data_IF_290561300930
#
_entry.id   IF_290561300930
#
_cell.length_a   1.000
_cell.length_b   1.000
_cell.length_c   1.000
_cell.angle_alpha   90.00
_cell.angle_beta   90.00
_cell.angle_gamma   90.00
#
_symmetry.space_group_name_H-M   'P 1'
#
loop_
_entity.id
_entity.type
_entity.pdbx_description
1 polymer ?
#
# COMPACT_ATOMS: atom_id res chain seq x y z
N UNK A 1 16.32 9.13 8.44
CA UNK A 1 15.99 8.29 7.75
C UNK A 1 16.11 6.94 7.71
N UNK A 2 14.76 6.34 8.17
CA UNK A 2 14.81 5.23 8.43
C UNK A 2 15.01 4.31 6.93
N UNK A 3 15.92 3.23 7.12
CA UNK A 3 16.42 2.39 6.07
C UNK A 3 15.87 1.43 5.19
N UNK A 4 15.46 0.92 4.51
CA UNK A 4 15.07 -0.16 3.81
C UNK A 4 15.01 -1.51 4.58
N UNK A 5 13.92 -2.46 4.96
CA UNK A 5 13.74 -3.28 5.49
C UNK A 5 13.74 -4.62 4.81
N UNK A 6 14.73 -5.61 4.96
CA UNK A 6 14.27 -6.46 3.48
C UNK A 6 14.19 -8.10 4.72
N UNK A 7 12.90 -8.30 3.31
CA UNK A 7 12.72 -9.94 3.96
C UNK A 7 14.11 -11.07 4.04
N UNK A 8 13.64 -11.99 4.75
CA UNK A 8 14.62 -13.06 5.25
C UNK A 8 15.17 -13.56 3.70
N UNK A 9 16.21 -14.05 2.94
CA UNK A 9 16.50 -14.60 1.71
C UNK A 9 17.60 -15.99 2.19
N UNK A 10 16.79 -16.48 0.75
CA UNK A 10 17.82 -17.41 0.85
C UNK A 10 18.75 -17.40 -0.58
N UNK A 11 19.95 -17.96 -0.56
CA UNK A 11 20.84 -18.11 -2.04
C UNK A 11 20.01 -18.33 -3.29
N UNK A 12 20.18 -17.89 -4.64
CA UNK A 12 19.21 -17.81 -5.73
C UNK A 12 18.34 -17.54 -5.94
N UNK A 13 17.47 -16.26 -4.85
CA UNK A 13 16.41 -15.42 -4.89
C UNK A 13 16.24 -14.36 -5.07
N UNK A 14 15.53 -13.74 -5.12
CA UNK A 14 15.09 -12.20 -5.29
C UNK A 14 14.61 -11.82 -3.80
N UNK A 15 15.17 -10.84 -2.99
CA UNK A 15 15.15 -10.66 -1.71
C UNK A 15 14.06 -8.77 -1.82
N UNK A 16 12.92 -9.54 -1.44
CA UNK A 16 12.21 -8.20 -1.64
C UNK A 16 12.23 -6.97 -0.32
N UNK A 17 11.81 -5.82 -0.15
CA UNK A 17 12.32 -5.32 0.91
C UNK A 17 10.92 -3.90 0.48
N UNK A 18 10.89 -3.40 1.88
CA UNK A 18 10.18 -2.31 2.49
C UNK A 18 10.75 -0.85 2.56
N UNK A 19 10.16 0.06 2.06
CA UNK A 19 10.45 1.24 1.76
C UNK A 19 9.90 2.07 2.63
N UNK A 20 10.11 3.46 3.45
CA UNK A 20 9.46 4.05 4.45
C UNK A 20 8.28 4.65 3.74
N UNK A 21 7.27 5.12 4.76
CA UNK A 21 6.23 5.53 4.36
C UNK A 21 6.49 7.20 3.29
N UNK A 22 5.85 6.79 2.26
CA UNK A 22 6.25 7.77 1.31
C UNK A 22 6.69 7.53 0.14
N UNK A 23 7.54 6.50 0.32
CA UNK A 23 8.62 5.69 -1.17
C UNK A 23 8.19 4.42 -0.89
N UNK A 24 8.77 4.43 -2.59
CA UNK A 24 8.68 3.00 -3.13
C UNK A 24 10.12 2.15 -3.58
N UNK A 25 10.39 0.76 -3.29
CA UNK A 25 11.38 0.31 -3.77
C UNK A 25 11.48 0.18 -5.44
N UNK A 26 12.32 0.38 -5.87
CA UNK A 26 13.11 0.61 -7.23
C UNK A 26 13.88 -0.44 -7.74
N UNK A 27 13.93 -1.83 -7.15
CA UNK A 27 14.49 -2.95 -7.52
C UNK A 27 13.59 -3.82 -7.79
N UNK A 28 13.43 -4.69 -9.05
CA UNK A 28 12.90 -5.62 -9.93
C UNK A 28 13.71 -5.72 -10.91
N UNK A 29 13.61 -7.44 -11.47
CA UNK A 29 13.97 -7.43 -12.87
C UNK A 29 13.15 -6.65 -13.96
N UNK A 30 13.63 -6.02 -14.84
CA UNK A 30 13.06 -4.96 -15.75
C UNK A 30 12.94 -6.78 -17.12
N UNK A 31 13.60 -7.31 -17.09
CA UNK A 31 13.19 -8.42 -18.51
C UNK A 31 13.11 -9.79 -18.01
N UNK A 32 12.90 -10.31 -16.85
CA UNK A 32 12.89 -11.22 -16.06
C UNK A 32 11.63 -11.06 -15.17
N UNK A 33 10.00 -11.09 -15.19
CA UNK A 33 9.39 -11.56 -14.28
C UNK A 33 8.97 -12.99 -14.26
N UNK A 34 8.32 -13.19 -12.99
CA UNK A 34 7.10 -14.39 -13.34
C UNK A 34 6.84 -15.26 -14.85
N UNK A 35 6.61 -16.40 -14.97
CA UNK A 35 6.53 -16.79 -16.23
C UNK A 35 4.71 -17.23 -16.11
N UNK A 36 4.11 -17.35 -14.69
CA UNK A 36 2.74 -17.30 -14.64
C UNK A 36 2.20 -15.93 -14.10
N UNK A 37 3.12 -15.05 -14.06
CA UNK A 37 2.19 -13.70 -13.81
C UNK A 37 2.90 -13.19 -12.28
N UNK A 38 3.57 -13.47 -11.99
CA UNK A 38 3.91 -13.62 -10.60
C UNK A 38 5.26 -12.39 -10.42
N UNK A 39 4.35 -11.63 -10.08
CA UNK A 39 5.64 -10.01 -9.79
C UNK A 39 7.10 -10.82 -8.90
N UNK A 40 7.68 -10.37 -9.78
CA UNK A 40 9.46 -10.58 -9.03
C UNK A 40 9.61 -9.15 -8.40
N UNK A 41 10.35 -8.79 -7.48
CA UNK A 41 10.68 -7.58 -7.25
C UNK A 41 12.04 -7.74 -6.02
N UNK A 42 12.39 -6.52 -5.41
CA UNK A 42 13.82 -6.70 -4.58
C UNK A 42 15.01 -6.74 -5.64
N UNK A 43 15.87 -6.84 -4.61
CA UNK A 43 17.37 -7.14 -5.20
C UNK A 43 17.48 -8.57 -4.96
N UNK A 44 18.54 -9.42 -5.89
CA UNK A 44 18.91 -10.89 -6.05
C UNK A 44 19.89 -10.91 -4.73
N UNK A 45 19.73 -12.12 -4.26
CA UNK A 45 20.87 -12.91 -3.10
C UNK A 45 21.05 -13.46 -4.20
N UNK A 46 22.67 -13.63 -4.30
CA UNK A 46 23.93 -14.05 -4.80
C UNK A 46 24.43 -15.64 -4.02
N UNK A 47 24.90 -16.80 -4.61
CA UNK A 47 25.21 -17.49 -4.03
C UNK A 47 26.37 -17.41 -2.69
N UNK A 48 27.04 -16.05 -2.45
CA UNK A 48 27.43 -15.63 -1.62
C UNK A 48 26.86 -15.00 0.05
N UNK A 49 25.75 -15.09 -0.64
CA UNK A 49 24.44 -14.34 -0.04
C UNK A 49 24.42 -12.86 0.57
N UNK A 50 25.43 -11.83 -0.56
CA UNK A 50 25.17 -10.65 -0.81
C UNK A 50 23.88 -10.29 -1.65
N UNK A 51 23.57 -9.10 -1.51
CA UNK A 51 22.34 -8.25 -2.38
C UNK A 51 23.19 -7.98 -3.21
N UNK A 52 22.37 -8.12 -4.76
CA UNK A 52 22.81 -7.16 -5.96
C UNK A 52 21.81 -6.60 -6.34
N UNK A 53 21.68 -5.57 -6.82
CA UNK A 53 21.24 -4.63 -7.26
C UNK A 53 20.37 -5.27 -8.73
N UNK A 54 19.24 -5.35 -9.19
CA UNK A 54 18.02 -5.97 -10.28
C UNK A 54 18.03 -4.87 -11.24
N UNK A 55 18.19 -3.45 -10.88
CA UNK A 55 18.17 -2.47 -11.55
C UNK A 55 18.82 -1.88 -11.38
N UNK A 56 20.08 -2.03 -12.35
CA UNK A 56 21.81 -0.89 -12.22
C UNK A 56 21.28 0.66 -12.52
N UNK A 57 20.41 1.02 -12.98
CA UNK A 57 19.97 2.14 -13.76
C UNK A 57 19.39 3.29 -12.60
N UNK A 58 19.12 2.38 -11.57
CA UNK A 58 18.52 2.24 -10.30
C UNK A 58 19.38 2.41 -9.13
N UNK A 59 20.54 3.28 -8.57
CA UNK A 59 21.64 2.84 -7.73
C UNK A 59 20.75 3.00 -6.42
N UNK A 60 19.79 3.68 -5.91
CA UNK A 60 19.11 4.09 -4.78
C UNK A 60 17.77 3.14 -4.48
N UNK A 61 18.06 2.15 -3.60
CA UNK A 61 17.16 1.56 -3.34
C UNK A 61 15.65 1.90 -3.39
N UNK A 62 15.46 3.04 -2.50
CA UNK A 62 14.02 3.67 -2.38
C UNK A 62 14.00 4.61 -3.16
N UNK A 63 12.91 5.52 -3.45
CA UNK A 63 12.18 6.70 -4.55
C UNK A 63 11.19 7.03 -3.69
N UNK A 64 10.93 8.25 -3.93
CA UNK A 64 9.79 9.05 -3.89
C UNK A 64 8.45 8.60 -4.17
N UNK A 65 7.25 8.07 -4.12
CA UNK A 65 6.37 8.34 -4.77
C UNK A 65 5.85 9.34 -5.45
N UNK A 66 4.78 9.69 -6.02
CA UNK A 66 3.97 10.95 -6.36
C UNK A 66 4.03 11.65 -5.56
N UNK A 67 3.51 11.51 -4.45
CA UNK A 67 3.51 12.14 -3.07
C UNK A 67 2.26 12.70 -2.73
N UNK A 68 1.62 13.74 -2.14
CA UNK A 68 0.26 14.29 -2.15
C UNK A 68 -0.31 13.97 -1.24
N UNK A 69 -0.49 12.47 -1.24
CA UNK A 69 -1.30 11.54 -0.24
C UNK A 69 -1.08 11.26 1.36
N UNK A 70 -1.83 11.49 2.07
CA UNK A 70 -1.39 11.18 3.86
C UNK A 70 -2.67 10.62 4.10
N UNK A 71 -2.30 9.51 5.37
CA UNK A 71 -3.29 9.24 6.51
C UNK A 71 -3.28 9.96 7.70
N UNK A 72 -4.19 10.55 7.99
CA UNK A 72 -4.27 10.75 9.35
C UNK A 72 -5.26 10.41 10.05
N UNK A 73 -4.57 9.59 11.34
CA UNK A 73 -5.50 9.03 12.81
C UNK A 73 -6.54 9.67 13.49
N UNK A 74 -7.79 9.52 14.15
CA UNK A 74 -8.11 11.04 15.12
C UNK A 74 -8.43 9.44 15.83
N UNK A 75 -8.34 8.16 15.48
CA UNK A 75 -8.52 7.05 16.45
C UNK A 75 -8.24 7.12 17.86
N UNK A 76 -8.41 6.77 18.99
CA UNK A 76 -7.60 6.85 20.29
C UNK A 76 -6.69 5.91 20.88
N UNK A 77 -6.82 4.65 19.25
CA UNK A 77 -5.77 3.70 19.27
C UNK A 77 -5.40 3.12 17.69
N UNK A 78 -3.68 2.96 17.94
CA UNK A 78 -3.31 2.66 16.25
C UNK A 78 -4.42 1.79 15.24
N UNK A 79 -3.68 2.03 14.11
CA UNK A 79 -4.33 1.29 12.48
C UNK A 79 -3.62 0.87 11.81
N UNK A 80 -3.61 -0.48 11.63
CA UNK A 80 -2.56 -0.53 11.16
C UNK A 80 -2.87 -0.81 9.32
N UNK A 81 -2.08 0.26 8.32
CA UNK A 81 -2.46 0.16 7.18
C UNK A 81 -1.24 -0.52 6.58
N UNK A 82 -1.59 -1.72 5.63
CA UNK A 82 -0.58 -2.41 5.16
C UNK A 82 -0.64 -2.64 3.78
N UNK A 83 0.41 -1.81 3.34
CA UNK A 83 0.55 -2.14 1.72
C UNK A 83 1.01 -3.53 1.23
N UNK A 84 0.41 -3.92 0.11
CA UNK A 84 0.98 -4.84 -0.71
C UNK A 84 2.53 -5.03 -1.23
N UNK A 85 3.00 -5.42 -1.44
CA UNK A 85 4.68 -5.59 -1.60
C UNK A 85 5.16 -5.88 -2.61
N UNK A 86 4.62 -5.16 -3.53
CA UNK A 86 4.66 -4.96 -5.63
C UNK A 86 5.49 -3.84 -5.64
N UNK A 87 6.57 -4.35 -6.77
CA UNK A 87 6.84 -5.67 -7.37
C UNK A 87 7.20 -6.63 -6.12
N UNK A 88 7.09 -7.90 -6.06
CA UNK A 88 7.52 -8.57 -5.49
C UNK A 88 7.03 -9.93 -4.67
N UNK A 89 5.83 -9.88 -3.96
CA UNK A 89 4.83 -10.81 -3.52
C UNK A 89 3.57 -9.81 -3.61
N UNK A 90 2.41 -10.68 -3.70
CA UNK A 90 0.95 -10.35 -3.89
C UNK A 90 0.31 -9.97 -2.41
N UNK A 91 1.58 -10.21 -1.17
CA UNK A 91 1.02 -9.76 0.12
C UNK A 91 1.15 -8.30 0.54
N UNK A 92 -0.09 -8.65 1.12
CA UNK A 92 0.17 -7.02 1.89
C UNK A 92 0.93 -6.74 3.35
N UNK A 93 2.39 -6.72 2.79
CA UNK A 93 3.27 -7.05 4.38
C UNK A 93 3.69 -6.06 4.39
N UNK A 94 3.79 -4.59 3.68
CA UNK A 94 4.48 -3.68 4.02
C UNK A 94 3.73 -3.06 5.05
N UNK A 95 4.21 -2.31 5.92
CA UNK A 95 3.23 -1.99 7.32
C UNK A 95 3.76 -0.25 7.56
N UNK A 96 2.20 0.32 7.89
CA UNK A 96 2.68 1.83 8.38
C UNK A 96 1.33 1.64 9.50
N UNK A 97 1.86 1.53 10.58
CA UNK A 97 1.53 2.11 11.93
C UNK A 97 0.70 3.35 11.94
N UNK A 98 -0.02 3.51 12.13
CA UNK A 98 -0.99 4.80 12.21
C UNK A 98 -1.29 4.85 13.63
N UNK A 99 -0.18 5.84 14.24
CA UNK A 99 -0.79 6.47 15.48
C UNK A 99 -1.33 7.47 15.98
N UNK A 100 -2.47 7.14 17.22
CA UNK A 100 -3.14 8.46 17.31
C UNK A 100 -2.67 10.12 17.33
N UNK A 101 -3.82 10.64 16.61
CA UNK A 101 -3.41 11.75 16.52
C UNK A 101 -2.13 12.39 15.16
N UNK A 102 -1.55 11.38 14.48
CA UNK A 102 -1.00 11.28 14.01
C UNK A 102 -1.23 11.73 12.00
N UNK A 103 -0.30 11.90 11.07
CA UNK A 103 -0.07 12.13 10.30
C UNK A 103 1.02 11.66 9.97
N UNK A 104 0.74 10.78 8.20
CA UNK A 104 1.90 10.03 7.77
C UNK A 104 1.52 9.85 6.64
N UNK A 105 2.80 10.45 5.16
CA UNK A 105 2.60 9.97 4.25
C UNK A 105 2.30 8.20 3.45
N UNK A 106 1.51 8.58 2.53
CA UNK A 106 1.22 7.27 1.59
C UNK A 106 1.74 7.83 0.42
N UNK A 107 2.24 6.73 -0.49
CA UNK A 107 2.64 6.14 -1.45
C UNK A 107 2.07 6.36 -2.46
N UNK A 108 2.00 7.42 -3.50
CA UNK A 108 1.39 6.99 -4.56
C UNK A 108 2.07 6.24 -5.81
N UNK A 109 1.81 5.45 -6.66
CA UNK A 109 2.54 5.12 -7.11
C UNK A 109 2.46 5.67 -9.09
N UNK A 110 3.46 6.36 -9.09
CA UNK A 110 3.47 6.55 -10.53
C UNK A 110 3.34 5.76 -11.48
N UNK A 111 2.03 6.01 -12.64
CA UNK A 111 2.11 4.85 -13.71
C UNK A 111 3.03 5.02 -14.47
N UNK A 112 3.57 6.03 -15.19
CA UNK A 112 4.19 6.56 -16.07
C UNK A 112 5.42 5.70 -16.12
N UNK A 113 6.10 6.11 -14.57
CA UNK A 113 7.61 5.80 -14.22
C UNK A 113 8.24 4.32 -13.69
N UNK A 114 6.61 3.92 -13.16
CA UNK A 114 7.41 2.69 -12.14
C UNK A 114 6.70 1.52 -12.48
N UNK A 115 6.58 0.30 -12.26
CA UNK A 115 6.94 -1.23 -12.32
C UNK A 115 5.63 -1.29 -13.33
N UNK A 116 5.50 -2.34 -14.37
CA UNK A 116 4.84 -2.70 -15.10
C UNK A 116 4.64 -4.37 -15.26
N UNK A 117 3.29 -4.43 -14.80
CA UNK A 117 2.91 -6.23 -15.19
C UNK A 117 2.15 -6.31 -15.89
N UNK A 118 2.64 -7.50 -16.74
CA UNK A 118 1.99 -8.10 -18.17
C UNK A 118 1.61 -6.56 -18.87
N UNK A 119 2.30 -5.81 -19.25
CA UNK A 119 1.76 -4.55 -19.85
C UNK A 119 0.77 -3.70 -19.58
N UNK A 120 0.50 -3.79 -18.18
CA UNK A 120 -0.37 -3.01 -17.66
C UNK A 120 0.28 -2.00 -16.29
N UNK A 121 0.06 -0.70 -16.26
CA UNK A 121 0.34 -0.04 -15.19
C UNK A 121 0.24 -0.66 -13.61
N UNK A 122 0.65 -0.06 -12.53
CA UNK A 122 0.11 -0.48 -11.32
C UNK A 122 -0.10 0.75 -10.46
N UNK A 123 -0.71 0.50 -9.15
CA UNK A 123 -1.07 1.05 -8.44
C UNK A 123 -0.53 0.39 -7.25
N UNK A 124 -0.74 1.37 -5.91
CA UNK A 124 -0.72 0.48 -4.72
C UNK A 124 -2.08 0.72 -4.01
N UNK A 125 -1.97 -0.72 -3.74
CA UNK A 125 -3.55 -0.84 -2.70
C UNK A 125 -2.98 -1.11 -0.89
N UNK A 126 -3.71 -0.62 -0.13
CA UNK A 126 -3.32 -0.53 0.97
C UNK A 126 -4.69 -1.39 1.75
N UNK A 127 -4.25 -2.12 2.76
CA UNK A 127 -5.45 -2.79 3.64
C UNK A 127 -5.57 -2.62 4.94
N UNK A 128 -6.67 -1.84 5.45
CA UNK A 128 -6.61 -1.38 6.41
C UNK A 128 -7.68 -1.97 7.32
N UNK A 129 -6.90 -2.12 8.21
CA UNK A 129 -7.16 -3.06 9.57
C UNK A 129 -7.62 -2.20 10.25
N UNK A 130 -9.37 -3.25 11.57
CA UNK A 130 -9.26 -2.66 12.78
C UNK A 130 -8.61 -1.74 13.35
N UNK A 131 -9.05 -0.77 14.70
CA UNK A 131 -8.33 -0.36 15.27
C UNK A 131 -7.52 -1.47 16.69
N UNK A 132 -6.83 -0.86 16.97
CA UNK A 132 -6.12 -1.54 18.17
C UNK A 132 -4.88 -3.20 17.72
N UNK A 133 -5.22 -3.65 16.48
CA UNK A 133 -4.78 -4.41 16.54
C UNK A 133 -3.17 -3.82 15.32
N UNK A 134 -2.61 -4.51 16.41
CA UNK A 134 -0.31 -4.23 16.26
C UNK A 134 -0.43 -4.72 14.81
N UNK A 135 0.67 -3.89 14.35
CA UNK A 135 1.71 -4.40 12.67
C UNK A 135 1.86 -5.65 12.68
N UNK A 136 2.55 -6.16 14.05
CA UNK A 136 2.88 -7.86 13.80
C UNK A 136 2.06 -8.58 13.86
N UNK A 137 0.49 -8.39 14.22
CA UNK A 137 -0.79 -8.98 13.67
C UNK A 137 -1.13 -8.93 12.09
N UNK A 138 -1.15 -7.96 11.90
CA UNK A 138 -2.07 -7.06 10.68
C UNK A 138 -1.64 -7.00 9.99
N UNK A 139 -0.24 -6.86 9.41
CA UNK A 139 0.77 -7.02 8.65
C UNK A 139 1.55 -8.35 7.76
N UNK A 140 0.47 -9.12 8.19
CA UNK A 140 0.19 -10.71 7.65
C UNK A 140 -0.58 -11.48 6.66
N UNK A 141 -0.39 -12.34 5.99
CA UNK A 141 -1.16 -12.91 5.40
C UNK A 141 -2.73 -13.53 5.82
N UNK A 142 -2.49 -14.01 6.96
CA UNK A 142 -3.09 -14.30 8.24
C UNK A 142 -2.79 -14.21 9.26
N UNK A 143 -3.48 -13.18 9.81
CA UNK A 143 -3.66 -12.49 10.93
C UNK A 143 -3.67 -14.07 12.09
N UNK A 144 -2.88 -13.93 13.17
CA UNK A 144 -2.80 -15.11 14.54
C UNK A 144 -3.87 -15.00 15.26
N UNK A 145 -4.34 -13.22 15.36
CA UNK A 145 -5.28 -13.00 16.17
C UNK A 145 -6.81 -12.59 15.76
N UNK A 146 -6.91 -12.14 14.46
CA UNK A 146 -7.88 -11.77 13.82
C UNK A 146 -7.87 -12.00 12.22
N UNK A 147 -8.14 -13.59 12.00
CA UNK A 147 -7.60 -14.38 11.08
C UNK A 147 -8.72 -13.84 9.81
N UNK A 148 -10.09 -13.74 10.37
CA UNK A 148 -11.01 -12.85 9.22
C UNK A 148 -11.16 -11.43 8.95
N UNK A 149 -10.09 -11.08 10.03
CA UNK A 149 -11.07 -9.36 9.72
C UNK A 149 -9.56 -8.98 9.85
N UNK A 150 -8.03 -9.07 9.81
CA UNK A 150 -7.13 -8.47 9.44
C UNK A 150 -5.93 -9.21 8.39
N UNK A 151 -5.01 -8.45 8.26
CA UNK A 151 -3.90 -8.98 7.05
C UNK A 151 -4.59 -8.77 5.35
N UNK A 152 -4.75 -9.79 5.36
CA UNK A 152 -5.68 -10.23 3.69
C UNK A 152 -6.72 -10.31 3.55
N UNK A 153 -7.39 -10.27 4.80
CA UNK A 153 -8.51 -10.33 5.35
C UNK A 153 -9.28 -8.85 6.02
N UNK A 154 -8.47 -7.96 5.94
CA UNK A 154 -8.88 -6.82 6.20
C UNK A 154 -9.75 -5.93 5.57
N UNK A 155 -11.37 -5.26 6.27
CA UNK A 155 -12.35 -5.06 5.85
C UNK A 155 -12.31 -4.14 4.04
N UNK A 156 -11.15 -3.21 4.30
CA UNK A 156 -11.39 -2.20 3.44
C UNK A 156 -9.99 -2.48 2.75
N UNK A 157 -10.00 -1.79 1.54
CA UNK A 157 -9.03 -1.61 0.90
C UNK A 157 -8.73 -0.04 0.22
N UNK A 158 -7.78 0.86 0.35
CA UNK A 158 -7.83 2.19 -0.26
C UNK A 158 -6.19 1.65 -1.32
N UNK A 159 -6.83 2.00 -2.89
CA UNK A 159 -6.52 2.17 -3.63
C UNK A 159 -5.53 3.76 -3.87
N UNK A 160 -4.68 3.69 -4.12
CA UNK A 160 -3.83 4.66 -4.37
C UNK A 160 -2.60 4.86 -6.12
N UNK A 161 -2.96 5.81 -6.75
CA UNK A 161 -1.77 6.28 -8.30
C UNK A 161 -2.49 6.76 -9.00
N UNK A 162 -0.86 7.43 -9.43
CA UNK A 162 -1.38 8.93 -10.71
C UNK A 162 -1.07 8.24 -11.90
N UNK A 163 -2.18 8.56 -12.61
CA UNK A 163 -1.83 8.44 -14.05
C UNK A 163 -0.84 9.33 -15.00
N UNK A 164 -0.79 9.25 -16.62
CA UNK A 164 0.40 9.58 -17.06
C UNK A 164 -0.78 11.09 -16.92
N UNK A 165 -1.53 11.22 -17.21
CA UNK A 165 -1.88 12.89 -16.97
C UNK A 165 -1.70 13.72 -15.94
N UNK A 166 -1.03 13.06 -15.09
CA UNK A 166 -0.84 13.27 -13.33
C UNK A 166 -1.96 13.63 -12.31
N UNK A 167 -2.81 12.71 -13.15
CA UNK A 167 -4.20 12.87 -12.19
C UNK A 167 -3.76 11.82 -10.80
N UNK A 168 -4.05 11.62 -9.61
CA UNK A 168 -3.53 10.78 -8.62
C UNK A 168 -5.31 10.60 -8.34
N UNK A 169 -5.63 9.32 -8.45
CA UNK A 169 -6.97 9.03 -7.94
C UNK A 169 -6.70 7.79 -6.69
N UNK A 170 -7.74 7.85 -5.62
CA UNK A 170 -7.67 7.62 -4.69
C UNK A 170 -9.11 7.07 -4.29
N UNK A 171 -9.22 5.87 -4.06
CA UNK A 171 -10.37 4.88 -3.48
C UNK A 171 -10.23 4.27 -2.26
N UNK A 172 -11.55 4.04 -1.91
CA UNK A 172 -11.76 3.57 -0.24
C UNK A 172 -12.90 2.51 -1.05
N UNK A 173 -12.72 0.98 -0.75
CA UNK A 173 -13.89 -0.36 -1.52
C UNK A 173 -13.69 -1.45 -0.29
N UNK A 174 -14.55 -2.29 -0.50
CA UNK A 174 -14.52 -3.45 0.55
C UNK A 174 -13.74 -4.23 0.12
N UNK A 175 -13.12 -4.94 0.75
CA UNK A 175 -12.16 -6.16 0.60
C UNK A 175 -12.88 -7.50 -0.11
N UNK A 176 -13.74 -7.50 -1.08
CA UNK A 176 -14.77 -8.23 -1.39
C UNK A 176 -14.13 -9.01 -2.63
N UNK A 177 -14.08 -10.10 -2.89
CA UNK A 177 -14.86 -11.55 -2.00
C UNK A 177 -13.82 -11.67 -1.26
N UNK A 178 -12.77 -11.27 -0.89
CA UNK A 178 -11.96 -12.05 -0.37
C UNK A 178 -12.32 -11.76 1.95
N UNK A 179 -12.77 -11.09 1.78
CA UNK A 179 -13.09 -10.45 3.26
C UNK A 179 -14.96 -10.26 3.25
N UNK A 180 -15.77 -10.33 4.23
CA UNK A 180 -16.80 -9.91 4.37
C UNK A 180 -16.91 -9.32 5.92
N UNK A 181 -15.67 -9.18 6.68
CA UNK A 181 -15.43 -8.08 7.60
C UNK A 181 -15.91 -6.78 7.45
N UNK A 182 -16.21 -6.08 8.60
CA UNK A 182 -16.75 -4.97 8.85
C UNK A 182 -15.78 -4.46 9.57
N UNK A 183 -14.87 -2.85 8.72
CA UNK A 183 -14.28 -1.81 9.77
C UNK A 183 -15.11 -1.56 10.68
N UNK A 184 -14.56 -1.40 12.07
CA UNK A 184 -14.98 -0.51 13.31
C UNK A 184 -14.80 0.47 13.74
N UNK A 185 -14.68 1.61 12.39
CA UNK A 185 -13.92 3.43 12.14
C UNK A 185 -14.49 3.30 10.98
N UNK A 186 -14.76 5.20 10.67
CA UNK A 186 -15.15 6.06 9.73
C UNK A 186 -13.77 6.02 8.60
N UNK A 187 -13.68 6.26 7.47
CA UNK A 187 -12.67 6.56 6.80
C UNK A 187 -13.14 7.94 5.82
N UNK A 188 -12.60 9.18 5.70
CA UNK A 188 -13.21 9.82 4.89
C UNK A 188 -12.06 10.96 3.99
N UNK A 189 -11.69 10.78 2.50
CA UNK A 189 -11.10 11.43 1.68
C UNK A 189 -11.10 13.31 2.09
N UNK A 190 -10.05 13.88 2.32
CA UNK A 190 -10.49 15.60 2.20
C UNK A 190 -9.71 15.89 1.40
N UNK A 191 -9.47 17.06 1.69
CA UNK A 191 -8.39 18.39 0.35
C UNK A 191 -8.83 18.51 -0.50
N UNK A 192 -7.54 18.47 -1.35
CA UNK A 192 -7.70 19.28 -3.05
C UNK A 192 -8.35 18.08 -3.82
N UNK A 193 -9.51 17.19 -3.54
CA UNK A 193 -10.09 16.26 -4.04
C UNK A 193 -11.61 16.51 -4.76
N UNK A 194 -11.87 16.07 -6.33
CA UNK A 194 -12.67 16.44 -7.08
C UNK A 194 -14.70 15.79 -6.63
N UNK A 195 -14.40 14.72 -5.45
CA UNK A 195 -15.23 14.16 -4.81
C UNK A 195 -15.56 13.52 -3.79
N UNK A 196 -16.41 14.06 -2.98
CA UNK A 196 -16.38 13.29 -2.00
C UNK A 196 -16.56 11.67 -1.67
N UNK A 197 -15.60 11.24 -0.98
CA UNK A 197 -15.40 9.93 -0.69
C UNK A 197 -15.31 9.11 0.78
N UNK A 198 -16.42 8.46 0.98
CA UNK A 198 -15.59 8.14 2.33
C UNK A 198 -16.54 6.70 2.69
N UNK A 199 -16.19 5.84 3.35
CA UNK A 199 -17.03 5.06 4.55
C UNK A 199 -17.22 5.24 5.91
N UNK A 200 -18.64 5.88 6.10
CA UNK A 200 -19.15 6.10 7.09
C UNK A 200 -20.33 5.26 7.57
N UNK A 201 -20.20 4.86 9.31
CA UNK A 201 -21.06 4.04 9.46
C UNK A 201 -21.43 2.35 9.14
N UNK A 202 -20.14 2.17 7.98
CA UNK A 202 -20.39 0.49 7.38
C UNK A 202 -20.75 1.25 5.58
N UNK A 203 -21.23 2.35 5.54
CA UNK A 203 -22.00 2.79 4.16
C UNK A 203 -21.12 3.54 3.22
N UNK A 204 -20.48 2.97 2.30
CA UNK A 204 -19.63 4.16 1.31
C UNK A 204 -20.67 4.79 0.26
N UNK A 205 -19.77 6.16 0.23
CA UNK A 205 -19.98 6.97 -0.42
C UNK A 205 -20.96 6.64 -2.02
N UNK A 206 -20.00 5.94 -2.65
CA UNK A 206 -20.61 5.33 -4.11
C UNK A 206 -21.28 4.14 -3.88
N UNK A 207 -21.69 3.49 -2.94
CA UNK A 207 -22.37 2.33 -3.00
C UNK A 207 -21.55 1.09 -2.74
N UNK A 208 -22.27 -0.29 -2.81
CA UNK A 208 -21.62 -1.42 -2.81
C UNK A 208 -20.47 -1.74 -2.82
N UNK A 209 -19.62 -0.81 -4.13
CA UNK A 209 -18.41 -1.02 -4.86
C UNK A 209 -17.18 -0.09 -3.90
N UNK A 210 -17.99 0.70 -3.26
CA UNK A 210 -16.96 1.93 -2.73
C UNK A 210 -16.99 3.08 -3.30
N UNK A 211 -15.73 4.10 -3.29
CA UNK A 211 -15.92 5.61 -4.17
C UNK A 211 -14.57 5.47 -5.00
N UNK A 212 -14.23 6.38 -4.99
CA UNK A 212 -13.19 6.98 -6.06
C UNK A 212 -13.22 8.42 -6.25
N UNK A 213 -11.97 9.02 -5.61
CA UNK A 213 -11.88 11.02 -6.16
C UNK A 213 -10.28 10.70 -6.60
N UNK A 214 -10.61 12.07 -7.14
CA UNK A 214 -9.03 12.42 -8.15
C UNK A 214 -8.12 13.88 -7.35
N UNK A 215 -7.05 14.01 -7.45
CA UNK A 215 -6.46 15.00 -7.09
C UNK A 215 -5.82 15.39 -8.21
N UNK A 216 -5.93 16.97 -8.40
CA UNK A 216 -4.71 17.13 -9.25
C UNK A 216 -3.46 17.24 -9.21
N UNK A 217 -2.66 17.64 -10.11
CA UNK A 217 -1.13 17.73 -9.88
C UNK A 217 -0.76 19.15 -9.19
N UNK A 218 -0.07 18.67 -8.43
CA UNK A 218 0.36 19.43 -6.86
C UNK A 218 -0.57 19.54 -5.84
N UNK A 219 -1.52 18.67 -5.62
CA UNK A 219 -2.87 18.98 -4.75
C UNK A 219 -2.64 17.82 -3.56
N UNK A 220 -3.00 18.11 -2.26
CA UNK A 220 -2.95 17.61 -1.24
C UNK A 220 -4.03 17.09 -0.77
N UNK A 221 -4.19 15.30 -0.24
CA UNK A 221 -4.92 14.88 0.09
C UNK A 221 -4.71 14.18 1.25
N UNK A 222 -5.86 13.77 1.89
CA UNK A 222 -5.55 13.21 3.46
C UNK A 222 -6.80 12.39 3.73
N UNK A 223 -6.33 10.90 3.84
CA UNK A 223 -7.35 9.97 4.25
C UNK A 223 -7.54 10.07 5.72
N UNK A 224 -8.51 10.67 6.15
CA UNK A 224 -8.72 10.49 7.97
C UNK A 224 -9.31 9.21 8.34
N UNK A 225 -9.02 8.68 9.20
CA UNK A 225 -9.62 7.48 10.17
C UNK A 225 -10.12 8.74 11.23
N UNK A 226 -11.57 7.97 11.91
CA UNK A 226 -12.35 8.73 13.15
C UNK A 226 -13.30 7.95 13.11
N UNK A 227 -13.58 7.87 14.66
CA UNK A 227 -14.71 6.89 15.47
C UNK A 227 -15.98 7.15 14.26
N UNK A 228 -16.85 6.20 14.54
CA UNK A 228 -18.15 5.48 13.70
C UNK A 228 -19.17 6.10 14.26
#
# INVERSE_FOLDING_TARGET
MAGPVFSMSVPFSFCSYACPPGYQKTQWPESSQGFHGESLGGCWCNLRGYLELTRPSHPRLCEPGAGGVYVQNKLPSNSAVCRTDYPGTENMVIPLDTQPGQTYPLTSVDASTYFVWQGKTTSAQYYVNPKGVAVSDACLWTSPTNPTSAGNWAPVNIGVGMDSAGVTYISIFPNTPTSSATLDFNIEITGDVSSPCYLRNGIYAGGSNGCTTAMTSGGQATIVFSDS
#
